data_IF_118027149232
#
_entry.id   IF_118027149232
#
_cell.length_a   1.000
_cell.length_b   1.000
_cell.length_c   1.000
_cell.angle_alpha   90.00
_cell.angle_beta   90.00
_cell.angle_gamma   90.00
#
_symmetry.space_group_name_H-M   'P 1'
#
loop_
_entity.id
_entity.type
_entity.pdbx_description
1 polymer ?
#
# COMPACT_ATOMS: atom_id res chain seq x y z
N UNK A 1 -0.29 -8.61 12.92
CA UNK A 1 -0.44 -9.51 12.88
C UNK A 1 0.86 -10.52 11.90
N UNK A 2 1.55 -10.05 11.06
CA UNK A 2 2.54 -10.62 10.32
C UNK A 2 3.51 -11.55 11.43
N UNK A 3 4.45 -10.73 12.61
CA UNK A 3 4.80 -11.18 13.21
C UNK A 3 4.39 -12.52 14.44
N UNK A 4 3.42 -11.86 15.01
CA UNK A 4 2.87 -13.13 15.68
C UNK A 4 2.13 -14.62 14.44
N UNK A 5 2.24 -14.38 13.41
CA UNK A 5 1.71 -15.35 12.11
C UNK A 5 3.44 -16.13 12.15
N UNK A 6 4.64 -15.13 12.04
CA UNK A 6 5.80 -15.99 12.30
C UNK A 6 6.46 -16.47 13.04
N UNK A 7 6.17 -16.29 14.09
CA UNK A 7 6.15 -17.43 15.12
C UNK A 7 5.65 -18.03 15.22
N UNK A 8 4.62 -18.20 15.45
CA UNK A 8 3.63 -19.23 15.02
C UNK A 8 3.82 -20.27 14.42
N UNK A 9 4.27 -19.63 13.42
CA UNK A 9 4.92 -20.84 11.96
C UNK A 9 6.25 -21.38 12.60
N UNK A 10 7.12 -20.64 13.33
CA UNK A 10 8.47 -21.54 13.72
C UNK A 10 7.85 -22.24 15.16
N UNK A 11 6.96 -22.38 16.07
CA UNK A 11 6.13 -23.10 16.74
C UNK A 11 5.43 -24.42 16.61
N UNK A 12 4.42 -23.99 15.69
CA UNK A 12 3.21 -25.18 15.22
C UNK A 12 3.19 -25.34 13.80
N UNK A 13 3.24 -26.85 13.82
CA UNK A 13 3.49 -27.24 12.94
C UNK A 13 2.02 -26.77 11.24
N UNK A 14 2.73 -26.32 10.08
CA UNK A 14 1.87 -25.44 9.15
C UNK A 14 0.61 -26.24 8.96
N UNK A 15 0.17 -27.61 9.46
CA UNK A 15 -0.94 -28.32 9.28
C UNK A 15 -2.05 -27.52 10.48
N UNK A 16 -1.74 -27.29 11.74
CA UNK A 16 -2.26 -26.93 12.51
C UNK A 16 -2.58 -25.13 12.72
N UNK A 17 -1.45 -25.22 12.25
CA UNK A 17 -1.55 -23.40 11.72
C UNK A 17 -3.07 -23.09 10.95
N UNK A 18 -2.89 -23.40 9.55
CA UNK A 18 -3.84 -23.52 8.38
C UNK A 18 -5.13 -24.20 9.61
N UNK A 19 -5.42 -24.97 10.03
CA UNK A 19 -6.55 -25.51 10.50
C UNK A 19 -7.51 -24.58 11.46
N UNK A 20 -6.46 -23.47 12.16
CA UNK A 20 -6.96 -22.53 13.26
C UNK A 20 -7.12 -21.20 12.06
N UNK A 21 -6.26 -21.37 11.08
CA UNK A 21 -7.07 -19.91 10.10
C UNK A 21 -8.38 -20.69 9.55
N UNK A 22 -8.58 -21.88 8.80
CA UNK A 22 -9.81 -22.34 8.82
C UNK A 22 -11.58 -21.88 9.81
N UNK A 23 -10.90 -23.03 11.16
CA UNK A 23 -11.83 -21.86 11.79
C UNK A 23 -12.10 -20.80 12.13
N UNK A 24 -11.11 -20.13 12.20
CA UNK A 24 -11.42 -18.71 12.42
C UNK A 24 -12.15 -18.40 11.23
N UNK A 25 -11.66 -18.43 9.74
CA UNK A 25 -12.56 -17.85 8.66
C UNK A 25 -13.88 -18.40 9.02
N UNK A 26 -14.75 -20.24 9.06
CA UNK A 26 -15.61 -20.30 9.82
C UNK A 26 -16.63 -19.89 10.59
N UNK A 27 -15.92 -19.39 11.92
CA UNK A 27 -16.74 -18.42 12.61
C UNK A 27 -17.12 -17.23 12.46
N UNK A 28 -16.02 -16.63 11.61
CA UNK A 28 -16.51 -15.48 10.55
C UNK A 28 -17.56 -15.27 10.21
N UNK A 29 -17.40 -16.10 9.21
CA UNK A 29 -18.79 -17.12 8.06
C UNK A 29 -20.11 -17.03 8.88
N UNK A 30 -19.61 -17.80 10.08
CA UNK A 30 -21.00 -18.29 10.36
C UNK A 30 -21.51 -17.02 11.35
N UNK A 31 -20.77 -16.16 11.51
CA UNK A 31 -20.89 -14.36 12.54
C UNK A 31 -21.95 -13.88 11.63
N UNK A 32 -21.69 -13.53 10.20
CA UNK A 32 -21.86 -13.03 9.07
C UNK A 32 -23.29 -13.09 8.64
N UNK A 33 -23.59 -14.48 9.04
CA UNK A 33 -25.15 -15.29 8.39
C UNK A 33 -26.58 -15.02 9.53
N UNK A 34 -25.71 -14.68 10.82
CA UNK A 34 -26.71 -13.48 12.01
C UNK A 34 -26.74 -12.03 11.22
N UNK A 35 -25.76 -11.53 10.78
CA UNK A 35 -25.97 -10.18 10.36
C UNK A 35 -27.49 -10.04 9.47
N UNK A 36 -28.28 -9.38 9.91
CA UNK A 36 -29.73 -9.19 9.44
C UNK A 36 -29.68 -7.48 8.81
N UNK A 37 -28.76 -7.52 7.69
CA UNK A 37 -29.55 -6.31 6.47
C UNK A 37 -30.91 -5.89 6.74
N UNK A 38 -31.28 -4.82 6.92
CA UNK A 38 -32.29 -4.23 6.47
C UNK A 38 -32.21 -3.54 5.05
N UNK A 39 -32.00 -4.39 3.94
CA UNK A 39 -31.93 -4.36 2.48
C UNK A 39 -33.42 -3.06 2.08
N UNK A 40 -32.96 -1.99 2.68
CA UNK A 40 -33.71 -0.85 1.94
C UNK A 40 -34.24 -1.38 0.32
N UNK A 41 -35.29 -1.36 -0.09
CA UNK A 41 -35.76 -1.90 -1.14
C UNK A 41 -34.78 -1.10 -2.40
N UNK A 42 -34.03 -2.17 -3.35
CA UNK A 42 -33.33 -1.33 -3.94
C UNK A 42 -33.50 -2.92 -5.43
N UNK A 43 -34.84 -2.17 -5.97
CA UNK A 43 -35.11 -3.09 -7.21
C UNK A 43 -34.10 -2.48 -8.22
N UNK A 44 -33.62 -0.76 -8.27
CA UNK A 44 -33.29 -0.58 -9.90
C UNK A 44 -31.24 0.04 -9.27
N UNK A 45 -30.64 -0.94 -8.39
CA UNK A 45 -29.70 -1.02 -8.08
C UNK A 45 -28.03 -1.40 -9.18
N UNK A 46 -28.25 -2.19 -9.82
CA UNK A 46 -27.14 -2.53 -11.06
C UNK A 46 -27.06 -1.77 -12.41
N UNK A 47 -28.21 -0.79 -13.03
CA UNK A 47 -27.82 -0.08 -14.33
C UNK A 47 -27.38 1.23 -13.71
N UNK A 48 -28.53 1.57 -12.56
CA UNK A 48 -27.65 3.53 -11.85
C UNK A 48 -26.30 2.87 -11.32
N UNK A 49 -26.15 1.23 -10.49
CA UNK A 49 -24.57 1.27 -10.08
C UNK A 49 -23.21 1.19 -10.75
N UNK A 50 -23.61 0.79 -12.57
CA UNK A 50 -22.87 1.26 -13.48
C UNK A 50 -22.81 2.11 -13.99
N UNK A 51 -24.03 2.77 -14.39
CA UNK A 51 -23.55 4.26 -14.28
C UNK A 51 -22.73 5.19 -13.56
N UNK A 52 -23.17 4.96 -12.43
CA UNK A 52 -22.42 6.21 -11.43
C UNK A 52 -20.89 5.69 -10.76
N UNK A 53 -20.48 4.20 -11.01
CA UNK A 53 -19.30 3.86 -10.95
C UNK A 53 -18.11 4.47 -12.19
N UNK A 54 -18.83 4.26 -13.67
CA UNK A 54 -18.13 4.91 -14.52
C UNK A 54 -18.21 6.80 -14.53
N UNK A 55 -19.33 7.27 -13.89
CA UNK A 55 -19.37 8.39 -13.71
C UNK A 55 -18.42 8.90 -12.68
N UNK A 56 -18.02 8.12 -11.49
CA UNK A 56 -17.14 8.79 -10.67
C UNK A 56 -15.88 8.40 -11.00
N UNK A 57 -14.95 7.45 -12.18
CA UNK A 57 -13.68 7.03 -12.55
C UNK A 57 -13.91 8.09 -14.03
N UNK A 58 -14.91 8.72 -14.55
CA UNK A 58 -14.14 9.99 -15.71
C UNK A 58 -14.73 11.49 -14.61
N UNK A 59 -15.14 11.45 -13.53
CA UNK A 59 -15.23 12.75 -12.65
C UNK A 59 -13.46 12.64 -12.18
N UNK A 60 -12.60 11.58 -11.26
CA UNK A 60 -11.37 11.42 -10.99
C UNK A 60 -10.82 11.90 -12.11
N UNK A 61 -10.92 11.32 -13.23
CA UNK A 61 -10.01 11.71 -14.70
C UNK A 61 -9.72 12.76 -14.92
N UNK A 62 -11.02 13.44 -14.95
CA UNK A 62 -11.40 15.20 -15.46
C UNK A 62 -11.15 16.11 -13.75
N UNK A 63 -11.20 15.67 -13.10
CA UNK A 63 -10.83 16.74 -12.03
C UNK A 63 -9.43 16.74 -11.79
N UNK A 64 -8.58 17.76 -11.95
CA UNK A 64 -7.02 18.09 -11.90
C UNK A 64 -6.24 17.62 -10.90
N UNK A 65 -7.37 18.09 -9.55
CA UNK A 65 -6.60 18.14 -8.07
C UNK A 65 -7.03 16.54 -7.62
N UNK A 66 -7.63 15.65 -7.86
CA UNK A 66 -8.31 14.54 -7.58
C UNK A 66 -6.88 13.53 -8.81
N UNK A 67 -6.83 13.69 -9.47
CA UNK A 67 -6.01 13.16 -10.90
C UNK A 67 -4.61 12.09 -10.15
N UNK A 68 -4.05 13.41 -9.59
CA UNK A 68 -2.80 12.69 -8.79
C UNK A 68 -2.84 11.38 -7.74
N UNK A 69 -4.15 11.67 -7.17
CA UNK A 69 -4.60 10.61 -6.13
C UNK A 69 -4.96 8.76 -7.10
N UNK A 70 -5.44 9.39 -7.66
CA UNK A 70 -5.69 8.14 -8.74
C UNK A 70 -4.58 6.99 -9.18
N UNK A 71 -3.74 7.77 -10.03
CA UNK A 71 -2.53 7.47 -10.23
C UNK A 71 -1.54 7.05 -9.01
N UNK A 72 -1.42 7.79 -8.04
CA UNK A 72 -0.56 7.88 -7.62
C UNK A 72 -0.68 6.53 -6.44
N UNK A 73 -2.13 6.94 -6.02
CA UNK A 73 -2.76 5.32 -5.39
C UNK A 73 -2.26 3.97 -5.42
N UNK A 74 -2.99 4.07 -7.43
CA UNK A 74 -2.32 3.24 -7.93
C UNK A 74 -1.02 2.57 -8.07
N UNK A 75 0.14 3.60 -8.32
CA UNK A 75 1.56 3.52 -8.86
C UNK A 75 2.32 2.60 -7.15
N UNK A 76 1.88 3.67 -6.05
CA UNK A 76 2.12 3.36 -4.79
C UNK A 76 2.01 1.83 -4.59
N UNK A 77 0.35 1.21 -4.74
CA UNK A 77 0.15 0.06 -4.52
C UNK A 77 1.24 -1.22 -5.04
N UNK A 78 1.07 -0.66 -6.25
CA UNK A 78 2.28 -1.91 -7.32
C UNK A 78 3.56 -1.72 -6.89
N UNK A 79 4.23 -0.43 -6.52
CA UNK A 79 5.41 -0.35 -6.31
C UNK A 79 5.71 -1.45 -5.12
N UNK A 80 4.72 -0.86 -3.76
CA UNK A 80 5.18 -1.30 -2.39
C UNK A 80 4.63 -2.75 -2.41
N UNK A 81 4.01 -3.54 -3.55
CA UNK A 81 3.52 -5.08 -3.90
C UNK A 81 4.70 -5.62 -4.48
N UNK A 82 5.29 -4.93 -5.53
CA UNK A 82 6.03 -5.35 -5.92
C UNK A 82 7.77 -5.64 -5.56
N UNK A 83 8.06 -4.22 -4.48
CA UNK A 83 9.67 -3.80 -3.60
C UNK A 83 9.16 -4.60 -2.80
N UNK A 84 8.09 -4.35 -1.78
CA UNK A 84 8.64 -4.89 -0.43
C UNK A 84 7.71 -6.13 0.15
N UNK A 85 6.55 -6.32 -0.68
CA UNK A 85 5.75 -7.38 -0.42
C UNK A 85 6.51 -9.04 -1.10
N UNK A 86 7.12 -8.74 -2.29
CA UNK A 86 7.56 -9.82 -2.88
C UNK A 86 9.01 -9.76 -2.78
N UNK A 87 9.91 -8.73 -3.17
CA UNK A 87 11.27 -8.89 -3.35
C UNK A 87 12.25 -8.90 -2.13
N UNK A 88 11.56 -8.11 -0.81
CA UNK A 88 12.12 -8.24 0.46
C UNK A 88 12.15 -9.04 1.03
N UNK A 89 11.32 -10.21 0.81
CA UNK A 89 10.91 -11.64 1.46
C UNK A 89 11.91 -12.60 0.73
N UNK A 90 11.91 -12.26 -0.74
CA UNK A 90 13.11 -13.01 -1.69
C UNK A 90 14.47 -12.44 -1.21
N UNK A 91 14.70 -11.29 -0.89
CA UNK A 91 16.46 -10.77 -0.60
C UNK A 91 16.53 -11.25 0.66
N UNK A 92 15.73 -11.28 1.66
CA UNK A 92 16.24 -11.55 3.14
C UNK A 92 16.63 -13.48 3.07
N UNK A 93 15.48 -14.32 2.76
CA UNK A 93 15.34 -15.72 2.41
C UNK A 93 16.28 -16.15 1.14
N UNK A 94 16.11 -15.84 0.99
CA UNK A 94 16.97 -16.19 -0.42
C UNK A 94 18.29 -15.95 -0.88
N UNK A 95 18.53 -14.62 -1.19
CA UNK A 95 19.72 -14.21 -1.73
C UNK A 95 20.78 -13.72 -0.13
N UNK A 96 20.42 -13.42 0.55
CA UNK A 96 20.64 -13.17 1.89
C UNK A 96 20.96 -14.38 3.23
N UNK A 97 19.83 -15.36 3.28
CA UNK A 97 20.16 -16.55 3.91
C UNK A 97 19.67 -16.28 5.70
N UNK A 98 18.90 -15.47 5.40
CA UNK A 98 18.25 -14.69 6.86
C UNK A 98 17.12 -15.76 7.52
N UNK A 99 16.96 -16.16 8.30
CA UNK A 99 15.98 -17.10 8.90
C UNK A 99 14.71 -16.40 8.67
N UNK A 100 13.57 -17.70 8.66
CA UNK A 100 12.55 -16.94 8.81
C UNK A 100 11.88 -16.30 9.92
N UNK A 101 12.27 -16.75 11.12
CA UNK A 101 12.37 -15.92 12.41
C UNK A 101 12.62 -14.36 12.66
N UNK A 102 13.56 -14.00 11.85
CA UNK A 102 14.31 -12.79 11.80
C UNK A 102 13.33 -12.14 10.41
N UNK A 103 13.03 -12.26 9.81
CA UNK A 103 12.41 -12.02 8.46
C UNK A 103 11.02 -11.87 9.26
N UNK A 104 10.14 -12.33 10.12
CA UNK A 104 9.06 -12.59 10.70
C UNK A 104 9.11 -11.09 12.33
N UNK A 105 10.74 -10.90 12.28
CA UNK A 105 11.23 -9.76 13.12
C UNK A 105 10.93 -8.21 11.99
N UNK A 106 11.66 -8.21 10.95
CA UNK A 106 11.36 -7.53 9.98
C UNK A 106 10.41 -6.91 9.68
N UNK A 107 9.30 -7.52 9.37
CA UNK A 107 7.99 -7.81 8.72
C UNK A 107 6.82 -7.32 10.22
N UNK A 108 7.55 -7.76 11.33
CA UNK A 108 7.29 -6.96 12.63
C UNK A 108 7.03 -5.85 13.12
N UNK A 109 8.04 -5.14 12.23
CA UNK A 109 8.70 -3.40 12.65
C UNK A 109 7.87 -2.76 11.57
N UNK A 110 7.72 -3.54 10.47
CA UNK A 110 6.56 -2.66 9.38
C UNK A 110 5.24 -2.37 9.97
N UNK A 111 4.68 -3.49 10.42
CA UNK A 111 3.21 -3.42 11.42
C UNK A 111 3.40 -2.47 12.62
N UNK A 112 4.18 -2.69 13.24
CA UNK A 112 4.35 -1.46 14.35
C UNK A 112 4.52 -0.32 13.93
N UNK A 113 5.32 0.40 12.56
CA UNK A 113 5.51 1.71 12.29
C UNK A 113 3.87 1.70 11.84
N UNK A 114 3.42 0.90 10.99
CA UNK A 114 2.20 1.16 10.75
C UNK A 114 1.00 1.71 11.84
N UNK A 115 1.24 0.70 12.59
CA UNK A 115 0.14 1.09 14.14
C UNK A 115 0.57 2.81 14.32
N UNK A 116 1.78 2.83 15.04
CA UNK A 116 2.16 4.10 15.30
C UNK A 116 1.65 5.26 14.78
N UNK A 117 1.84 5.05 13.21
CA UNK A 117 1.57 6.01 12.60
C UNK A 117 0.28 6.34 12.59
N UNK A 118 -0.56 5.29 12.40
CA UNK A 118 -2.22 5.81 12.51
C UNK A 118 -2.09 6.28 13.81
N UNK A 119 -1.56 5.72 15.14
CA UNK A 119 -2.14 6.26 16.34
C UNK A 119 -1.21 7.82 16.36
N UNK A 120 -0.71 8.36 16.11
CA UNK A 120 0.29 10.00 16.00
C UNK A 120 -0.57 10.49 15.17
N UNK A 121 -1.76 9.86 14.02
CA UNK A 121 -2.13 11.09 13.49
C UNK A 121 -3.76 11.44 14.12
N UNK A 122 -3.45 10.48 14.54
CA UNK A 122 -5.02 10.59 15.56
C UNK A 122 -4.70 11.89 16.26
N UNK A 123 -3.80 11.88 17.18
CA UNK A 123 -3.28 12.93 17.94
C UNK A 123 -2.57 14.73 17.47
N UNK A 124 -2.30 14.16 15.80
CA UNK A 124 -1.85 15.21 15.33
C UNK A 124 -2.81 15.32 14.11
N UNK A 125 -4.08 15.68 13.57
CA UNK A 125 -3.84 15.26 12.14
C UNK A 125 -3.76 16.18 11.12
N UNK A 126 -3.74 15.11 10.14
CA UNK A 126 -3.38 16.23 8.75
C UNK A 126 -3.71 17.69 8.17
N UNK A 127 -3.01 18.48 8.03
CA UNK A 127 -3.42 19.77 7.35
C UNK A 127 -4.60 19.57 6.53
N UNK A 128 -5.56 20.00 6.31
CA UNK A 128 -7.05 20.24 5.27
C UNK A 128 -6.77 20.75 4.44
N UNK A 129 -5.72 20.39 3.38
CA UNK A 129 -5.37 20.83 2.53
C UNK A 129 -5.75 19.67 1.35
N UNK A 130 -6.33 20.13 -0.02
CA UNK A 130 -6.35 19.64 -1.22
C UNK A 130 -5.06 19.30 -2.01
N UNK A 131 -3.93 18.76 -1.49
CA UNK A 131 -2.72 18.35 -2.24
C UNK A 131 -2.57 17.24 -1.68
N UNK A 132 -2.47 16.72 -3.06
CA UNK A 132 -1.34 14.76 -2.92
C UNK A 132 -0.30 15.53 -2.47
N UNK A 133 0.15 13.63 -1.35
CA UNK A 133 0.97 13.98 -0.33
C UNK A 133 2.38 13.74 -1.13
N UNK A 134 3.08 14.11 -1.86
CA UNK A 134 4.53 14.46 -3.18
C UNK A 134 5.56 13.78 -2.27
N UNK A 135 5.54 14.65 -1.21
CA UNK A 135 6.79 14.40 -0.67
C UNK A 135 6.93 13.22 0.68
N UNK A 136 5.48 12.74 1.01
CA UNK A 136 5.85 11.71 1.72
C UNK A 136 6.23 10.13 0.85
N UNK A 137 5.13 10.22 -0.38
CA UNK A 137 5.35 9.32 -1.52
C UNK A 137 7.16 9.37 -1.96
N UNK A 138 7.63 10.59 -2.07
CA UNK A 138 9.44 10.27 -2.44
C UNK A 138 9.79 9.82 -1.81
N UNK A 139 9.55 10.14 -0.33
CA UNK A 139 10.51 9.77 1.27
C UNK A 139 9.82 8.09 0.66
N UNK A 140 9.17 7.66 0.73
CA UNK A 140 8.49 5.73 0.27
C UNK A 140 9.43 5.55 -0.51
N UNK A 141 9.46 6.54 -1.83
CA UNK A 141 10.30 5.83 -2.61
C UNK A 141 11.76 5.64 -2.73
N UNK A 142 12.57 6.81 -2.07
CA UNK A 142 13.36 6.73 -1.19
C UNK A 142 13.82 5.35 -0.25
N UNK A 143 13.28 5.15 0.44
CA UNK A 143 13.38 3.98 1.11
C UNK A 143 13.53 2.85 0.89
N UNK A 144 12.41 3.04 -0.29
CA UNK A 144 12.62 1.73 -1.11
C UNK A 144 14.01 1.32 -2.49
N UNK A 145 14.77 2.64 -2.91
CA UNK A 145 15.99 2.25 -3.07
C UNK A 145 17.24 2.08 -2.15
N UNK A 146 17.07 2.48 -0.81
CA UNK A 146 17.97 2.38 0.45
C UNK A 146 17.85 0.92 0.33
N UNK A 147 16.66 -0.21 0.92
CA UNK A 147 16.19 -1.17 1.09
C UNK A 147 16.70 -1.76 -0.36
N UNK A 148 17.09 -1.54 -1.26
CA UNK A 148 17.40 -2.27 -2.53
C UNK A 148 19.23 -2.00 -2.73
N UNK A 149 19.68 -0.87 -2.50
CA UNK A 149 21.13 -0.47 -1.90
C UNK A 149 21.69 -1.44 -0.66
N UNK A 150 20.71 -1.31 -0.06
CA UNK A 150 21.72 -2.28 1.26
C UNK A 150 21.59 -3.98 1.17
N UNK A 151 20.36 -4.27 0.32
CA UNK A 151 20.19 -5.66 -0.30
C UNK A 151 21.65 -5.82 -0.91
N UNK A 152 22.16 -5.23 -1.79
CA UNK A 152 23.31 -5.09 -2.80
C UNK A 152 24.74 -5.34 -1.91
N UNK A 153 24.82 -4.81 -1.12
CA UNK A 153 26.32 -5.06 -0.27
C UNK A 153 26.21 -5.94 0.74
N UNK A 154 27.25 -6.88 0.77
CA UNK A 154 27.31 -8.07 1.64
C UNK A 154 27.60 -7.29 3.16
N UNK A 155 26.56 -7.35 4.35
CA UNK A 155 27.04 -6.64 4.97
C UNK A 155 26.89 -7.55 6.37
N UNK A 156 27.56 -7.92 7.57
CA UNK A 156 27.45 -8.74 8.66
C UNK A 156 25.78 -8.94 9.23
N UNK A 157 25.51 -10.10 9.12
CA UNK A 157 24.23 -10.53 9.43
C UNK A 157 23.25 -9.39 10.14
N UNK A 158 24.37 -9.19 11.39
CA UNK A 158 22.99 -8.96 12.63
C UNK A 158 22.76 -7.38 11.98
N UNK A 159 23.85 -6.44 11.08
CA UNK A 159 23.69 -4.86 10.53
C UNK A 159 22.81 -5.36 9.65
N UNK A 160 22.02 -5.85 8.59
CA UNK A 160 21.59 -6.17 7.79
C UNK A 160 20.40 -6.43 8.25
N UNK A 161 19.92 -7.04 9.30
CA UNK A 161 18.60 -7.55 10.11
C UNK A 161 18.32 -6.09 10.69
N UNK A 162 19.14 -5.34 11.60
CA UNK A 162 18.56 -3.88 11.93
C UNK A 162 18.10 -2.71 11.15
N UNK A 163 18.96 -2.89 9.94
CA UNK A 163 18.71 -2.39 8.47
C UNK A 163 17.52 -2.52 8.04
N UNK A 164 17.23 -3.44 8.03
CA UNK A 164 15.18 -4.00 6.68
C UNK A 164 14.83 -3.38 7.94
N UNK A 165 14.89 -3.95 9.48
CA UNK A 165 13.80 -3.48 10.47
C UNK A 165 13.24 -1.69 10.56
N UNK A 166 14.65 -0.91 10.44
CA UNK A 166 14.24 0.47 10.35
C UNK A 166 13.99 0.85 9.29
N UNK A 167 14.33 0.66 8.13
CA UNK A 167 13.67 1.04 6.52
C UNK A 167 12.31 0.18 6.75
N UNK A 168 11.94 -1.04 7.30
CA UNK A 168 10.33 -1.48 6.90
C UNK A 168 9.58 -0.68 7.96
N UNK A 169 10.05 -0.47 9.19
CA UNK A 169 9.52 0.42 9.97
C UNK A 169 8.80 1.77 9.06
N UNK A 170 9.70 2.51 8.70
CA UNK A 170 9.59 3.58 8.51
C UNK A 170 8.81 3.74 7.41
N UNK A 171 8.84 2.57 5.82
CA UNK A 171 7.63 1.95 5.02
C UNK A 171 6.35 1.91 5.49
N UNK A 172 5.69 1.31 6.59
CA UNK A 172 5.02 1.34 7.52
C UNK A 172 4.54 2.61 7.93
N UNK A 173 5.11 2.82 8.61
CA UNK A 173 4.67 4.48 8.80
C UNK A 173 4.03 5.73 7.80
N UNK A 174 4.96 5.73 6.31
CA UNK A 174 4.75 6.62 5.38
C UNK A 174 3.28 5.71 4.82
N UNK A 175 3.73 4.39 4.69
CA UNK A 175 2.54 3.73 3.56
C UNK A 175 0.87 4.23 4.34
N UNK A 176 0.90 4.08 5.42
CA UNK A 176 -0.42 4.65 6.64
C UNK A 176 -0.63 6.12 6.21
N UNK A 177 0.30 6.97 6.75
CA UNK A 177 0.50 7.96 6.61
C UNK A 177 0.11 8.97 5.52
N UNK A 178 -0.12 8.12 3.88
CA UNK A 178 -0.23 8.70 2.87
C UNK A 178 -1.62 7.86 2.69
N UNK A 179 -1.92 6.80 3.28
CA UNK A 179 -3.55 6.37 2.71
C UNK A 179 -4.63 7.34 3.50
N UNK A 180 -4.20 7.34 4.56
CA UNK A 180 -4.87 7.84 6.37
C UNK A 180 -5.34 9.63 5.28
N UNK A 181 -3.80 10.59 4.63
CA UNK A 181 -4.33 11.53 3.98
C UNK A 181 -5.30 11.60 2.55
N UNK A 182 -4.51 10.54 2.02
CA UNK A 182 -5.74 10.26 0.85
C UNK A 182 -7.34 10.33 1.29
N UNK A 183 -7.41 9.34 1.82
CA UNK A 183 -8.91 9.35 2.14
C UNK A 183 -9.52 10.36 2.93
N UNK A 184 -8.78 10.97 4.23
CA UNK A 184 -9.72 12.07 4.33
C UNK A 184 -9.36 13.34 3.36
N UNK A 185 -8.80 13.31 3.12
CA UNK A 185 -8.47 14.37 2.03
C UNK A 185 -9.88 14.19 0.90
N UNK A 186 -10.68 12.85 0.35
CA UNK A 186 -11.40 12.76 -0.23
C UNK A 186 -12.28 12.53 0.27
N UNK A 187 -13.03 12.41 1.98
CA UNK A 187 -13.74 12.90 2.72
C UNK A 187 -14.64 14.48 2.98
N UNK A 188 -13.27 14.75 3.18
CA UNK A 188 -13.30 16.52 3.21
C UNK A 188 -13.95 17.23 1.50
N UNK A 189 -13.40 17.19 1.36
CA UNK A 189 -13.38 17.51 -0.50
C UNK A 189 -14.45 17.23 -1.16
N UNK A 190 -14.46 16.05 -1.59
CA UNK A 190 -15.75 15.02 -2.32
C UNK A 190 -16.75 15.38 -1.80
N UNK A 191 -18.21 15.55 -2.15
CA UNK A 191 -19.80 15.80 -1.87
C UNK A 191 -20.36 14.40 -1.53
N UNK A 192 -21.25 14.46 -0.27
CA UNK A 192 -21.24 13.16 0.31
C UNK A 192 -22.06 12.40 -0.65
N UNK A 193 -22.95 12.46 -1.85
CA UNK A 193 -23.65 11.93 -2.68
C UNK A 193 -22.34 11.05 -3.83
N UNK A 194 -21.25 11.67 -4.15
CA UNK A 194 -20.16 11.21 -4.32
C UNK A 194 -19.10 10.57 -3.99
N UNK A 195 -18.71 10.40 -2.29
CA UNK A 195 -18.09 10.33 -1.85
C UNK A 195 -17.40 8.85 -1.60
N UNK A 196 -18.70 8.16 -1.57
CA UNK A 196 -18.41 6.34 -1.45
C UNK A 196 -17.99 5.95 -3.22
N UNK A 197 -18.55 6.25 -3.79
CA UNK A 197 -18.47 5.80 -5.39
C UNK A 197 -17.02 6.53 -5.45
N UNK A 198 -16.07 7.32 -5.34
CA UNK A 198 -15.26 7.81 -5.54
C UNK A 198 -14.26 6.95 -4.44
N UNK A 199 -14.41 7.01 -3.55
CA UNK A 199 -13.49 5.64 -2.53
C UNK A 199 -13.36 4.83 -2.84
N UNK A 200 -14.68 3.95 -3.63
CA UNK A 200 -14.43 2.64 -3.95
C UNK A 200 -14.06 2.62 -5.42
N UNK A 201 -14.22 3.39 -6.38
CA UNK A 201 -13.36 3.34 -7.43
C UNK A 201 -11.95 3.82 -7.10
N UNK A 202 -11.83 4.82 -6.34
CA UNK A 202 -9.93 5.00 -6.44
C UNK A 202 -9.17 3.60 -5.41
N UNK A 203 -10.08 2.68 -4.49
CA UNK A 203 -9.72 1.58 -4.06
C UNK A 203 -9.69 0.32 -5.47
N UNK A 204 -10.81 0.40 -5.69
CA UNK A 204 -10.96 -0.91 -6.91
C UNK A 204 -9.43 -0.33 -8.05
N UNK A 205 -9.25 0.63 -8.51
CA UNK A 205 -8.44 0.49 -9.29
C UNK A 205 -6.83 0.72 -8.46
N UNK A 206 -6.47 1.31 -7.73
CA UNK A 206 -5.40 0.66 -6.42
C UNK A 206 -5.37 -0.59 -6.61
N UNK A 207 -6.24 -1.33 -6.16
CA UNK A 207 -5.90 -2.69 -5.74
C UNK A 207 -5.62 -3.84 -6.78
N UNK A 208 -6.36 -3.36 -8.36
CA UNK A 208 -6.84 -4.02 -9.42
C UNK A 208 -5.03 -4.06 -10.01
N UNK A 209 -4.15 -3.27 -9.32
CA UNK A 209 -2.64 -3.00 -9.67
C UNK A 209 -1.77 -3.97 -8.94
N UNK A 210 -2.49 -4.61 -7.80
CA UNK A 210 -1.74 -5.45 -7.01
C UNK A 210 -1.56 -7.05 -7.63
N UNK A 211 -2.45 -8.10 -8.08
CA UNK A 211 -1.91 -8.88 -8.88
C UNK A 211 -1.46 -9.01 -9.73
N UNK A 212 -1.13 -7.70 -10.57
CA UNK A 212 -0.15 -7.61 -12.05
C UNK A 212 0.90 -7.63 -11.45
N UNK A 213 1.21 -6.20 -10.07
CA UNK A 213 2.45 -6.52 -9.57
C UNK A 213 2.51 -7.57 -8.63
N UNK A 214 1.72 -8.53 -8.28
CA UNK A 214 2.70 -10.24 -7.84
C UNK A 214 2.86 -10.84 -9.20
N UNK A 215 2.80 -10.96 -10.52
CA UNK A 215 2.60 -11.65 -11.32
C UNK A 215 3.99 -10.77 -11.99
N UNK A 216 4.35 -9.82 -11.80
CA UNK A 216 5.38 -8.98 -12.44
C UNK A 216 6.95 -9.66 -11.64
N UNK A 217 6.29 -9.21 -10.29
CA UNK A 217 7.79 -8.85 -9.40
C UNK A 217 8.09 -10.51 -9.34
N UNK A 218 6.67 -11.76 -9.06
CA UNK A 218 7.18 -13.01 -9.09
C UNK A 218 7.95 -13.45 -10.17
N UNK A 219 7.73 -13.14 -11.16
CA UNK A 219 8.67 -13.42 -12.31
C UNK A 219 9.49 -12.77 -12.80
N UNK A 220 9.73 -11.94 -12.15
CA UNK A 220 10.94 -10.77 -11.83
C UNK A 220 12.11 -11.23 -11.32
N UNK A 221 11.97 -11.80 -9.84
CA UNK A 221 12.45 -12.27 -9.02
C UNK A 221 13.32 -13.92 -9.17
N UNK A 222 13.02 -14.30 -10.73
CA UNK A 222 13.55 -15.51 -11.01
C UNK A 222 14.76 -14.92 -12.08
N UNK A 223 13.95 -13.86 -12.81
CA UNK A 223 15.19 -13.28 -13.99
C UNK A 223 16.09 -12.14 -13.83
N UNK A 224 15.67 -11.49 -12.55
CA UNK A 224 17.05 -10.65 -12.48
C UNK A 224 17.33 -10.79 -10.64
N UNK A 225 18.61 -9.98 -10.64
CA UNK A 225 18.81 -9.90 -8.50
C UNK A 225 17.93 -9.52 -8.60
N UNK A 226 17.45 -10.36 -6.95
CA UNK A 226 16.12 -9.55 -6.15
C UNK A 226 16.71 -8.35 -5.52
N UNK A 227 16.97 -7.61 -5.53
CA UNK A 227 17.17 -5.96 -5.13
C UNK A 227 17.43 -4.91 -5.82
N UNK A 228 17.04 -5.50 -6.92
CA UNK A 228 17.24 -4.51 -8.70
C UNK A 228 15.71 -4.28 -8.92
N UNK A 229 14.35 -4.77 -7.96
CA UNK A 229 13.19 -4.53 -7.85
C UNK A 229 12.55 -3.15 -7.33
N UNK A 230 13.16 -3.32 -5.67
CA UNK A 230 13.28 -2.18 -5.29
C UNK A 230 13.69 -1.08 -5.65
N UNK A 231 15.29 -1.22 -6.20
CA UNK A 231 15.54 -0.22 -6.76
C UNK A 231 14.86 0.53 -7.65
N UNK A 232 14.35 -0.40 -8.83
CA UNK A 232 13.08 -0.14 -9.96
C UNK A 232 12.15 0.68 -9.50
N UNK A 233 11.44 0.02 -8.44
CA UNK A 233 10.01 0.34 -7.96
C UNK A 233 10.57 2.01 -7.33
N UNK A 234 11.30 2.38 -6.08
CA UNK A 234 11.81 2.89 -5.57
C UNK A 234 12.50 4.53 -6.43
N UNK A 235 13.13 4.45 -7.48
CA UNK A 235 13.15 5.40 -9.10
C UNK A 235 12.17 5.64 -9.31
N UNK A 236 10.78 4.63 -9.39
CA UNK A 236 9.93 4.82 -10.76
C UNK A 236 8.82 5.55 -9.58
N UNK A 237 8.73 5.82 -8.31
CA UNK A 237 8.01 6.57 -7.51
C UNK A 237 8.54 8.09 -7.33
N UNK A 238 10.07 8.06 -7.44
CA UNK A 238 10.81 9.17 -7.38
C UNK A 238 10.47 10.29 -8.40
N UNK A 239 10.99 9.61 -9.38
CA UNK A 239 10.95 10.15 -11.24
C UNK A 239 9.56 10.79 -11.55
N UNK A 240 8.55 9.58 -10.97
CA UNK A 240 7.30 10.13 -11.91
C UNK A 240 6.54 11.30 -11.00
N UNK A 241 6.55 10.55 -9.74
CA UNK A 241 5.76 11.94 -8.89
C UNK A 241 6.84 13.19 -8.20
N UNK A 242 7.95 13.22 -9.17
CA UNK A 242 8.68 14.28 -9.20
C UNK A 242 7.95 15.36 -10.42
N UNK A 243 7.92 14.40 -11.27
CA UNK A 243 7.38 14.61 -12.74
C UNK A 243 5.57 15.54 -12.39
N UNK A 244 5.34 14.82 -12.10
CA UNK A 244 3.83 14.89 -11.80
C UNK A 244 3.32 16.04 -10.73
N UNK A 245 4.75 16.47 -10.05
CA UNK A 245 4.58 17.86 -8.90
C UNK A 245 4.93 19.05 -10.20
N UNK A 246 5.81 18.16 -10.61
CA UNK A 246 6.41 19.79 -11.77
C UNK A 246 5.57 19.98 -12.63
N UNK A 247 4.66 19.20 -13.79
CA UNK A 247 3.56 19.75 -13.74
C UNK A 247 2.64 20.72 -13.42
N UNK A 248 2.34 20.13 -11.82
CA UNK A 248 1.52 20.80 -11.28
C UNK A 248 1.56 22.00 -10.57
N UNK A 249 2.91 22.27 -10.64
CA UNK A 249 3.49 23.33 -10.29
C UNK A 249 3.43 24.58 -11.55
N UNK A 250 3.54 23.66 -12.65
CA UNK A 250 3.55 24.62 -14.35
C UNK A 250 1.81 24.88 -14.21
N UNK A 251 1.54 24.40 -13.88
CA UNK A 251 -0.29 24.48 -14.40
C UNK A 251 -0.54 25.30 -12.99
N UNK A 252 -0.63 25.45 -12.24
CA UNK A 252 -0.59 26.72 -11.27
C UNK A 252 -0.14 27.87 -11.51
N UNK A 253 0.68 27.94 -11.98
CA UNK A 253 1.67 29.51 -12.91
C UNK A 253 1.01 29.86 -13.91
N UNK A 254 0.15 29.15 -14.66
CA UNK A 254 -0.31 29.95 -15.82
C UNK A 254 -1.45 30.12 -14.86
N UNK A 255 -1.76 32.04 -15.40
CA UNK A 255 -2.48 32.82 -15.42
C UNK A 255 -3.93 32.37 -16.14
N UNK A 256 -5.28 32.08 -15.43
CA UNK A 256 -6.58 31.39 -15.94
C UNK A 256 -7.02 32.85 -16.53
N UNK A 257 -7.03 33.34 -17.95
CA UNK A 257 -7.32 34.24 -18.64
C UNK A 257 -8.90 33.47 -18.88
#
# INVERSE_FOLDING_TARGET
APAVGGVLISVIPVKMFAAINIASFLISAFGELFLIFNAAKTTSFKEQAEKKTYSAFLWLLRNKDFRPFLFGDGLINFCVTSGISVAVPFIITNALGISSGSYGIITGCLGFGSVLSALFQTKHPCKTELKYPYVKVGSLGFIMLLIGLIARIPYHHIFTVIAFCILEFIVGWLSVAINIKTITTIQIFVQDDLRGQVIGTLTAVSYSLIPISLLLAGTAVDMVESYVIPLICGSLLVVLLGCIRLLDLRANKLPTE
#
